data_IF_261183437010
#
_entry.id   IF_261183437010
#
_cell.length_a   1.000
_cell.length_b   1.000
_cell.length_c   1.000
_cell.angle_alpha   90.00
_cell.angle_beta   90.00
_cell.angle_gamma   90.00
#
_symmetry.space_group_name_H-M   'P 1'
#
loop_
_entity.id
_entity.type
_entity.pdbx_description
1 polymer ?
#
# COMPACT_ATOMS: atom_id res chain seq x y z
N UNK A 1 4.92 68.72 -5.08
CA UNK A 1 3.93 67.64 -4.89
C UNK A 1 4.54 66.81 -5.68
N UNK A 2 4.54 65.76 -5.00
CA UNK A 2 4.66 63.71 -5.34
C UNK A 2 4.22 63.49 -4.48
N UNK A 3 3.24 62.62 -4.33
CA UNK A 3 2.90 61.23 -3.77
C UNK A 3 3.69 60.15 -3.99
N UNK A 4 4.39 59.77 -2.92
CA UNK A 4 4.73 58.24 -3.73
C UNK A 4 3.56 57.36 -3.23
N UNK A 5 3.21 56.74 -3.71
CA UNK A 5 2.12 55.39 -3.51
C UNK A 5 3.02 53.90 -3.29
N UNK A 6 2.80 53.60 -2.09
CA UNK A 6 3.25 52.27 -1.56
C UNK A 6 2.95 51.49 -1.75
N UNK A 7 3.05 50.47 -3.14
CA UNK A 7 2.05 49.16 -3.40
C UNK A 7 3.05 48.14 -3.10
N UNK A 8 1.91 47.78 -1.89
CA UNK A 8 2.17 46.51 -0.94
C UNK A 8 1.95 45.04 -1.78
N UNK A 9 2.94 44.55 -2.79
CA UNK A 9 2.90 43.20 -3.08
C UNK A 9 2.75 42.08 -2.01
N UNK A 10 1.29 41.50 -1.93
CA UNK A 10 0.90 40.37 -0.79
C UNK A 10 1.56 38.94 -1.35
N UNK A 11 3.05 39.15 -0.76
CA UNK A 11 3.68 37.56 -0.57
C UNK A 11 2.76 36.73 -0.62
N UNK A 12 2.25 35.88 -1.26
CA UNK A 12 1.24 34.59 -1.00
C UNK A 12 2.28 33.27 -1.02
N UNK A 13 2.52 33.19 0.73
CA UNK A 13 3.66 31.65 0.94
C UNK A 13 2.06 30.72 0.50
N UNK A 14 2.34 30.20 -0.50
CA UNK A 14 1.39 28.81 -1.08
C UNK A 14 2.25 27.76 0.11
N UNK A 15 2.19 27.39 1.63
CA UNK A 15 2.30 25.94 2.05
C UNK A 15 1.80 25.02 1.11
N UNK A 16 2.21 24.10 0.06
CA UNK A 16 1.97 22.77 -0.62
C UNK A 16 2.15 21.82 0.82
N UNK A 17 1.28 21.56 1.13
CA UNK A 17 1.34 20.13 2.04
C UNK A 17 1.35 19.26 0.92
N UNK A 18 2.85 18.81 1.29
CA UNK A 18 3.29 17.65 0.73
C UNK A 18 2.82 16.27 1.84
N UNK A 19 1.69 15.67 1.23
CA UNK A 19 0.99 14.18 1.49
C UNK A 19 3.17 13.54 1.66
N UNK A 20 2.69 13.04 3.03
CA UNK A 20 4.05 12.17 3.54
C UNK A 20 4.44 11.11 2.58
N UNK A 21 4.90 10.68 1.62
CA UNK A 21 5.49 9.45 0.98
C UNK A 21 5.37 8.60 2.39
N UNK A 22 4.82 7.51 2.21
CA UNK A 22 5.14 6.17 3.05
C UNK A 22 6.44 5.42 2.52
N UNK A 23 6.81 5.57 3.79
CA UNK A 23 8.37 4.62 3.65
C UNK A 23 8.60 3.43 3.07
N UNK A 24 9.91 2.91 2.35
CA UNK A 24 9.82 1.76 1.49
C UNK A 24 9.65 0.66 2.71
N UNK A 25 10.44 0.84 3.87
CA UNK A 25 9.71 -0.62 5.03
C UNK A 25 8.14 -0.22 5.16
N UNK A 26 7.94 0.61 4.93
CA UNK A 26 6.24 0.48 5.46
C UNK A 26 5.25 0.33 3.96
N UNK A 27 5.89 0.58 3.04
CA UNK A 27 5.32 -0.33 1.76
C UNK A 27 5.55 -1.92 2.01
N UNK A 28 6.65 -2.10 2.47
CA UNK A 28 6.81 -3.63 2.58
C UNK A 28 6.32 -4.29 3.66
N UNK A 29 5.78 -3.79 4.78
CA UNK A 29 4.62 -4.23 5.70
C UNK A 29 2.96 -4.25 4.94
N UNK A 30 2.82 -3.32 3.95
CA UNK A 30 1.46 -2.93 3.44
C UNK A 30 1.03 -3.85 2.84
N UNK A 31 2.37 -4.61 1.69
CA UNK A 31 2.03 -5.41 0.71
C UNK A 31 2.47 -7.17 1.25
N UNK A 32 2.85 -7.44 2.19
CA UNK A 32 2.54 -8.17 2.92
C UNK A 32 1.28 -8.88 3.94
N UNK A 33 0.72 -7.85 4.71
CA UNK A 33 -0.63 -7.70 4.89
C UNK A 33 -1.44 -7.98 3.58
N UNK A 34 -1.49 -7.15 2.45
CA UNK A 34 -2.41 -7.66 0.92
C UNK A 34 -2.21 -9.01 0.72
N UNK A 35 -1.20 -9.11 0.02
CA UNK A 35 -0.42 -11.06 -0.48
C UNK A 35 -1.04 -11.44 0.90
N UNK A 36 -0.79 -11.83 1.97
CA UNK A 36 -1.52 -12.77 2.82
C UNK A 36 -2.73 -12.84 2.47
N UNK A 37 -3.29 -11.41 2.88
CA UNK A 37 -5.17 -11.11 2.42
C UNK A 37 -5.57 -12.24 1.43
N UNK A 38 -4.98 -11.57 0.30
CA UNK A 38 -5.79 -12.06 -1.01
C UNK A 38 -4.92 -13.71 -1.30
N UNK A 39 -4.00 -14.00 -0.17
CA UNK A 39 -3.44 -15.80 -0.54
C UNK A 39 -3.90 -16.34 0.47
N UNK A 40 -4.97 -16.10 1.51
CA UNK A 40 -5.13 -16.37 2.42
C UNK A 40 -4.10 -17.36 3.53
N UNK A 41 -2.74 -16.34 3.48
CA UNK A 41 -1.56 -16.85 4.19
C UNK A 41 -1.27 -15.82 4.95
N UNK A 42 -0.56 -16.22 6.20
CA UNK A 42 -0.46 -15.58 7.71
C UNK A 42 1.01 -14.50 6.72
N UNK A 43 0.54 -13.31 6.65
CA UNK A 43 1.47 -12.50 6.16
C UNK A 43 3.32 -12.28 7.30
N UNK A 44 2.95 -12.67 8.48
CA UNK A 44 4.24 -13.08 9.57
C UNK A 44 5.06 -13.63 8.44
N UNK A 45 4.97 -14.81 7.89
CA UNK A 45 5.78 -15.96 7.19
C UNK A 45 6.64 -15.38 5.96
N UNK A 46 5.87 -13.83 5.46
CA UNK A 46 6.15 -13.32 4.14
C UNK A 46 7.19 -12.31 4.17
N UNK A 47 8.40 -12.72 4.05
CA UNK A 47 8.87 -11.55 3.30
C UNK A 47 9.01 -10.15 2.19
N UNK A 48 9.26 -9.34 2.24
CA UNK A 48 9.42 -8.27 1.96
C UNK A 48 10.62 -7.83 1.28
N UNK A 49 10.93 -6.67 -0.24
CA UNK A 49 12.21 -6.79 -0.89
C UNK A 49 11.56 -5.38 -1.75
N UNK A 50 11.82 -4.02 -0.98
CA UNK A 50 11.57 -3.15 -1.67
C UNK A 50 12.36 -3.03 -2.98
N UNK A 51 11.71 -2.70 -3.96
CA UNK A 51 12.46 -2.28 -5.43
C UNK A 51 12.12 -0.83 -6.15
N UNK A 52 12.66 0.40 -5.99
CA UNK A 52 11.65 1.22 -6.26
C UNK A 52 9.93 1.57 -5.67
N UNK A 53 9.24 1.58 -6.54
CA UNK A 53 8.05 1.35 -6.59
C UNK A 53 7.41 0.37 -6.00
N UNK A 54 8.19 -0.96 -6.72
CA UNK A 54 7.83 -2.58 -6.26
C UNK A 54 8.16 -3.08 -5.26
N UNK A 55 7.14 -3.58 -4.65
CA UNK A 55 7.64 -4.27 -3.54
C UNK A 55 7.83 -5.87 -4.30
N UNK A 56 8.34 -6.50 -3.74
CA UNK A 56 8.65 -8.11 -3.71
C UNK A 56 8.68 -9.20 -2.56
N UNK A 57 6.99 -9.47 -2.81
CA UNK A 57 6.89 -10.30 -1.70
C UNK A 57 6.65 -11.89 -1.64
N UNK A 58 7.60 -12.37 -1.28
CA UNK A 58 7.64 -14.38 -1.07
C UNK A 58 7.65 -14.62 0.27
N UNK A 59 6.98 -16.03 0.21
CA UNK A 59 6.93 -16.89 1.52
C UNK A 59 7.27 -18.41 0.86
N UNK A 60 8.11 -19.24 1.80
CA UNK A 60 8.01 -20.33 1.43
C UNK A 60 6.64 -21.46 2.35
N UNK A 61 5.96 -21.90 1.75
CA UNK A 61 4.70 -23.08 2.05
C UNK A 61 5.17 -23.76 3.40
N UNK A 62 4.61 -23.51 4.40
CA UNK A 62 4.80 -24.39 5.40
C UNK A 62 4.43 -26.21 5.01
N UNK A 63 3.41 -25.80 4.51
CA UNK A 63 3.00 -27.47 3.96
C UNK A 63 3.80 -28.01 3.02
N UNK A 64 4.60 -27.49 2.30
CA UNK A 64 4.94 -28.08 1.56
C UNK A 64 6.35 -27.75 0.70
N UNK A 65 6.91 -26.69 1.49
CA UNK A 65 8.28 -26.25 1.05
C UNK A 65 8.34 -24.90 -0.01
N UNK A 66 7.13 -25.58 -0.81
CA UNK A 66 7.40 -24.65 -2.05
C UNK A 66 7.38 -23.01 -2.15
N UNK A 67 7.97 -22.15 -2.60
CA UNK A 67 8.04 -20.88 -2.36
C UNK A 67 7.59 -20.27 -3.90
N UNK A 68 6.93 -19.05 -2.84
CA UNK A 68 5.40 -18.81 -3.72
C UNK A 68 6.05 -16.91 -3.59
N UNK A 69 6.14 -16.48 -5.03
CA UNK A 69 6.36 -15.31 -5.46
C UNK A 69 5.16 -14.09 -5.99
N UNK A 70 5.60 -12.70 -5.49
CA UNK A 70 4.40 -11.67 -5.79
C UNK A 70 5.13 -10.58 -5.77
N UNK A 71 4.22 -9.31 -6.99
CA UNK A 71 4.60 -8.18 -6.43
C UNK A 71 3.68 -6.99 -6.21
N UNK A 72 3.97 -5.93 -5.50
CA UNK A 72 3.18 -5.27 -5.11
C UNK A 72 3.61 -4.11 -4.82
N UNK A 73 2.25 -3.10 -5.45
CA UNK A 73 2.54 -1.73 -5.48
C UNK A 73 1.74 -0.59 -4.73
N UNK A 74 1.94 0.54 -4.77
CA UNK A 74 1.16 1.13 -3.58
C UNK A 74 0.99 2.75 -5.09
N UNK A 75 -0.98 2.93 -5.15
CA UNK A 75 -1.38 4.22 -5.79
C UNK A 75 -2.05 4.56 -4.91
N UNK A 76 -1.62 5.57 -4.20
CA UNK A 76 -2.72 6.00 -2.76
C UNK A 76 -2.91 4.83 -1.91
N UNK A 77 -4.37 4.85 -1.29
CA UNK A 77 -4.17 3.95 -0.66
C UNK A 77 -4.90 2.87 -1.05
N UNK A 78 -4.44 2.27 -2.60
CA UNK A 78 -4.50 1.17 -3.28
C UNK A 78 -3.44 0.29 -3.52
N UNK A 79 -4.08 -1.04 -3.17
CA UNK A 79 -2.83 -1.62 -3.30
C UNK A 79 -3.06 -2.52 -4.90
N UNK A 80 -2.23 -2.64 -5.88
CA UNK A 80 -1.81 -3.44 -6.72
C UNK A 80 -1.08 -4.39 -6.51
N UNK A 81 -1.74 -5.41 -7.14
CA UNK A 81 -0.75 -6.68 -7.03
C UNK A 81 -0.22 -7.55 -8.03
N UNK A 82 0.39 -8.80 -8.07
CA UNK A 82 0.76 -9.57 -9.52
C UNK A 82 1.23 -10.95 -8.34
N UNK A 83 1.20 -12.23 -9.47
CA UNK A 83 2.23 -13.02 -8.88
C UNK A 83 3.61 -12.65 -9.59
N UNK A 84 4.20 -13.33 -9.80
CA UNK A 84 5.86 -12.80 -9.76
C UNK A 84 6.27 -12.88 -11.62
N UNK A 85 5.30 -13.24 -12.43
CA UNK A 85 5.21 -13.22 -13.69
C UNK A 85 3.97 -12.87 -14.32
N UNK A 86 2.91 -12.70 -13.61
CA UNK A 86 1.43 -12.32 -13.82
C UNK A 86 1.18 -10.90 -14.46
N UNK A 87 -0.10 -10.42 -15.04
CA UNK A 87 -0.52 -9.41 -14.98
C UNK A 87 -0.48 -9.12 -13.36
N UNK A 88 -0.52 -7.15 -13.99
CA UNK A 88 -1.26 -6.48 -12.52
C UNK A 88 -3.06 -7.06 -12.53
N UNK A 89 -3.29 -6.88 -11.18
CA UNK A 89 -4.45 -7.00 -10.77
C UNK A 89 -5.35 -5.13 -11.44
N UNK A 90 -5.01 -4.98 -12.21
CA UNK A 90 -5.98 -3.58 -12.43
C UNK A 90 -7.78 -3.90 -13.09
N UNK A 91 -7.87 -5.34 -13.90
CA UNK A 91 -9.12 -5.31 -14.84
C UNK A 91 -10.21 -4.87 -13.78
N UNK A 92 -11.63 -4.34 -14.26
CA UNK A 92 -12.52 -3.90 -13.35
C UNK A 92 -13.29 -5.26 -12.72
N UNK A 93 -13.03 -6.44 -13.25
CA UNK A 93 -13.38 -7.89 -12.71
C UNK A 93 -12.51 -8.04 -11.86
N UNK A 94 -11.44 -7.68 -11.07
CA UNK A 94 -10.47 -8.26 -10.19
C UNK A 94 -10.84 -7.16 -8.99
N UNK A 95 -10.88 -7.52 -7.89
CA UNK A 95 -10.82 -7.29 -6.58
C UNK A 95 -10.12 -6.06 -6.32
N UNK A 96 -10.84 -4.74 -6.26
CA UNK A 96 -10.07 -3.63 -5.68
C UNK A 96 -9.63 -3.64 -4.36
N UNK A 97 -8.30 -4.26 -4.07
CA UNK A 97 -7.90 -4.59 -2.76
C UNK A 97 -6.91 -2.56 -2.36
N UNK A 98 -7.44 -2.28 -1.08
CA UNK A 98 -6.65 -1.09 -0.17
C UNK A 98 -7.09 -0.76 1.11
N UNK A 99 -5.53 -0.20 1.67
CA UNK A 99 -5.28 -0.84 2.61
C UNK A 99 -5.68 1.37 4.10
N UNK A 100 -5.90 0.47 5.21
CA UNK A 100 -5.64 1.73 5.80
C UNK A 100 -4.75 1.40 6.90
N UNK A 101 -4.09 2.97 7.26
CA UNK A 101 -3.50 2.40 9.37
C UNK A 101 -4.87 3.07 9.76
N UNK A 102 -4.77 2.11 11.22
CA UNK A 102 -6.14 2.25 11.92
C UNK A 102 -5.18 2.13 13.47
N UNK A 103 -6.30 2.83 14.25
CA UNK A 103 -5.81 3.05 15.43
C UNK A 103 -5.12 1.37 16.55
N UNK A 104 -4.37 1.77 17.33
CA UNK A 104 -3.55 0.29 17.76
C UNK A 104 -2.29 -0.17 17.28
N UNK A 105 -1.75 0.75 16.06
CA UNK A 105 -0.75 0.45 14.81
C UNK A 105 -1.40 -0.75 14.15
N UNK A 106 -2.64 -0.66 13.76
CA UNK A 106 -2.79 -1.69 12.86
C UNK A 106 -3.10 -1.78 11.48
N UNK A 107 -3.11 -2.53 10.68
CA UNK A 107 -3.61 -2.48 9.03
C UNK A 107 -4.29 -3.15 9.09
N UNK A 108 -5.52 -2.18 7.53
CA UNK A 108 -6.79 -3.16 7.54
C UNK A 108 -6.67 -3.29 6.63
N UNK A 109 -6.78 -4.27 5.42
CA UNK A 109 -6.57 -4.69 4.48
C UNK A 109 -8.37 -4.82 4.08
N UNK A 110 -8.73 -4.12 2.79
CA UNK A 110 -10.18 -4.49 2.44
C UNK A 110 -10.19 -4.82 0.88
N UNK A 111 -10.66 -5.97 0.02
CA UNK A 111 -10.89 -6.47 -0.91
C UNK A 111 -12.44 -6.08 -1.38
N UNK A 112 -12.71 -5.09 -2.27
CA UNK A 112 -14.03 -5.16 -2.82
C UNK A 112 -14.11 -6.02 -4.28
N UNK A 113 -15.27 -6.78 -4.62
CA UNK A 113 -15.58 -7.25 -5.94
C UNK A 113 -16.96 -6.32 -6.33
N UNK A 114 -16.62 -6.84 -8.02
CA UNK A 114 -17.70 -6.20 -8.62
C UNK A 114 -19.07 -6.65 -8.20
N UNK A 115 -19.27 -8.10 -7.74
CA UNK A 115 -20.78 -8.42 -7.45
C UNK A 115 -21.19 -7.50 -6.02
N UNK A 116 -20.00 -6.70 -5.47
CA UNK A 116 -20.48 -6.69 -3.99
C UNK A 116 -20.01 -6.79 -3.21
N UNK A 117 -19.83 -8.16 -3.56
CA UNK A 117 -18.79 -8.90 -1.89
C UNK A 117 -17.61 -7.84 -1.53
N UNK A 118 -17.28 -7.96 -0.20
CA UNK A 118 -16.31 -7.57 0.25
C UNK A 118 -15.55 -8.52 1.64
N UNK A 119 -14.21 -8.66 1.59
CA UNK A 119 -13.31 -9.49 2.30
C UNK A 119 -12.37 -8.34 3.68
N UNK A 120 -12.27 -8.67 4.01
CA UNK A 120 -11.78 -7.38 5.14
C UNK A 120 -10.55 -8.60 6.39
N UNK A 121 -9.44 -7.87 6.35
CA UNK A 121 -8.85 -8.62 6.92
C UNK A 121 -7.73 -7.33 8.03
N UNK A 122 -7.19 -7.50 8.83
CA UNK A 122 -6.36 -7.08 10.03
C UNK A 122 -5.93 -7.63 10.58
N UNK A 123 -4.11 -6.74 10.82
CA UNK A 123 -2.71 -7.49 11.22
C UNK A 123 -2.08 -6.77 12.21
N UNK A 124 -1.76 -6.57 12.95
CA UNK A 124 -0.86 -6.33 13.66
C UNK A 124 0.81 -5.37 13.20
N UNK A 125 0.47 -4.33 12.80
CA UNK A 125 1.76 -3.83 12.05
C UNK A 125 3.51 -4.39 12.75
N UNK A 126 3.26 -4.62 14.39
CA UNK A 126 4.33 -4.72 14.85
C UNK A 126 4.77 -6.31 14.65
N UNK A 127 3.77 -7.00 14.39
CA UNK A 127 4.00 -8.94 13.80
C UNK A 127 4.23 -8.55 12.38
N UNK A 128 4.53 -7.58 11.81
CA UNK A 128 5.37 -7.41 10.58
C UNK A 128 6.46 -6.67 9.95
N UNK A 129 7.61 -6.03 11.30
CA UNK A 129 8.43 -5.35 11.68
C UNK A 129 9.74 -6.45 11.42
#
# INVERSE_FOLDING_TARGET
MVRLKLVVLGVMVSTAATAAEISQAEKGVVCRAAVGSVTGRDPSIMMARPDGDVTHVSYSRPSDGSVWSYRCRLEGNRVIWASAEGRWRTHPDNGVLTYEMVEGGKIRIVEAHSNGSKSEDTYDRKDLR
#
